data_IF_894184578325
#
_entry.id   IF_894184578325
#
_cell.length_a   1.000
_cell.length_b   1.000
_cell.length_c   1.000
_cell.angle_alpha   90.00
_cell.angle_beta   90.00
_cell.angle_gamma   90.00
#
_symmetry.space_group_name_H-M   'P 1'
#
loop_
_entity.id
_entity.type
_entity.pdbx_description
1 polymer ?
#
# COMPACT_ATOMS: atom_id res chain seq x y z
N UNK A 1 11.77 8.90 0.51
CA UNK A 1 11.44 8.16 0.98
C UNK A 1 9.93 8.17 1.70
N UNK A 2 8.56 7.66 1.10
CA UNK A 2 7.15 7.81 1.87
C UNK A 2 7.22 6.74 2.82
N UNK A 3 6.75 6.85 3.48
CA UNK A 3 6.09 5.56 4.66
C UNK A 3 4.25 5.40 4.62
N UNK A 4 4.30 4.41 5.16
CA UNK A 4 2.65 4.52 5.94
C UNK A 4 2.13 5.09 6.19
N UNK A 5 2.26 6.35 6.62
CA UNK A 5 1.91 7.58 6.72
C UNK A 5 0.94 8.32 5.59
N UNK A 6 1.68 8.09 3.94
CA UNK A 6 1.62 8.87 2.97
C UNK A 6 0.81 7.76 2.44
N UNK A 7 -0.06 6.22 2.10
CA UNK A 7 -0.55 5.86 1.92
C UNK A 7 -2.43 6.37 1.51
N UNK A 8 -2.51 6.15 0.77
CA UNK A 8 -3.61 6.75 -0.04
C UNK A 8 -4.28 5.75 -0.66
N UNK A 9 -5.82 5.57 -1.66
CA UNK A 9 -6.39 4.88 -2.08
C UNK A 9 -6.16 5.38 -3.41
N UNK A 10 -5.80 4.54 -4.32
CA UNK A 10 -5.45 4.73 -5.83
C UNK A 10 -4.00 5.07 -5.94
N UNK A 11 -2.79 5.25 -4.54
CA UNK A 11 -1.57 4.81 -4.74
C UNK A 11 -1.10 3.81 -5.61
N UNK A 12 0.14 3.73 -6.35
CA UNK A 12 1.07 3.13 -6.68
C UNK A 12 1.92 2.45 -6.06
N UNK A 13 1.98 1.08 -5.61
CA UNK A 13 3.27 1.15 -4.72
C UNK A 13 4.13 -0.14 -5.23
N UNK A 14 5.70 -0.08 -5.27
CA UNK A 14 6.44 -1.35 -5.89
C UNK A 14 5.88 -2.25 -4.05
N UNK A 15 5.34 -3.92 -4.89
CA UNK A 15 5.52 -4.72 -3.65
C UNK A 15 6.03 -5.76 -4.34
N UNK A 16 7.08 -6.38 -3.55
CA UNK A 16 7.72 -7.52 -3.86
C UNK A 16 8.12 -7.56 -5.38
N UNK A 17 8.88 -6.64 -5.85
CA UNK A 17 9.33 -6.45 -7.37
C UNK A 17 7.73 -6.39 -8.14
N UNK A 18 6.58 -6.21 -7.72
CA UNK A 18 5.73 -6.15 -8.84
C UNK A 18 5.23 -4.53 -8.51
N UNK A 19 4.24 -3.91 -9.26
CA UNK A 19 3.29 -2.55 -9.13
C UNK A 19 1.97 -3.05 -8.70
N UNK A 20 1.52 -2.55 -7.46
CA UNK A 20 0.83 -2.50 -7.30
C UNK A 20 -0.18 -1.33 -6.65
N UNK A 21 -1.51 -1.12 -6.51
CA UNK A 21 -2.86 -0.29 -6.55
C UNK A 21 -3.29 -0.46 -5.38
N UNK A 22 -3.50 0.27 -4.20
CA UNK A 22 -4.42 0.58 -3.22
C UNK A 22 -5.36 0.56 -3.67
N UNK A 23 -6.62 -0.16 -3.25
CA UNK A 23 -7.97 -0.39 -3.34
C UNK A 23 -8.31 0.41 -2.09
N UNK A 24 -7.94 0.00 -1.12
CA UNK A 24 -8.15 0.41 0.53
C UNK A 24 -7.29 0.43 1.17
N UNK A 25 -7.49 1.27 2.36
CA UNK A 25 -6.57 1.17 3.59
C UNK A 25 -6.88 1.56 5.09
N UNK A 26 -6.71 0.88 6.21
CA UNK A 26 -7.25 1.08 7.62
C UNK A 26 -6.28 0.89 8.42
N UNK A 27 -5.86 2.42 8.66
CA UNK A 27 -4.94 2.70 10.02
C UNK A 27 -5.87 2.45 11.40
N UNK A 28 -4.96 0.96 11.71
CA UNK A 28 -5.26 0.87 13.04
C UNK A 28 -4.77 0.98 14.34
N UNK A 29 -4.55 1.59 15.30
CA UNK A 29 -3.93 2.00 16.26
C UNK A 29 -4.90 0.86 17.74
N UNK A 30 -4.17 -0.07 18.81
CA UNK A 30 -4.47 -1.08 18.88
C UNK A 30 -4.17 -0.06 20.26
N UNK A 31 -5.44 -0.14 21.90
CA UNK A 31 -4.67 0.19 22.55
C UNK A 31 -3.38 -0.63 23.57
N UNK A 32 -3.16 -1.50 23.27
CA UNK A 32 -1.64 -1.93 23.67
C UNK A 32 -1.04 -2.26 22.19
N UNK A 33 0.18 -1.72 21.92
CA UNK A 33 0.78 -2.40 20.78
C UNK A 33 1.10 -1.20 19.63
N UNK A 34 1.62 -1.46 18.78
CA UNK A 34 2.19 -0.38 17.39
C UNK A 34 0.92 -0.46 16.68
N UNK A 35 1.24 0.75 16.12
CA UNK A 35 -0.06 1.10 15.02
C UNK A 35 0.18 0.61 13.56
N UNK A 36 -0.78 0.11 13.26
CA UNK A 36 -0.04 -0.86 11.40
C UNK A 36 -1.55 -0.19 10.61
N UNK A 37 -1.25 -0.74 9.59
CA UNK A 37 -1.86 -0.05 8.58
C UNK A 37 -1.99 -1.61 7.69
N UNK A 38 -3.56 -1.76 7.77
CA UNK A 38 -4.21 -3.11 6.91
C UNK A 38 -4.32 -2.22 5.22
N UNK A 39 -4.34 -2.71 4.30
CA UNK A 39 -4.10 -2.50 3.16
C UNK A 39 -4.63 -3.75 2.22
N UNK A 40 -5.70 -3.70 1.18
CA UNK A 40 -6.11 -4.06 0.48
C UNK A 40 -5.64 -3.36 -1.27
N UNK A 41 -4.63 -4.61 -1.44
CA UNK A 41 -3.77 -4.05 -2.66
C UNK A 41 -4.19 -5.06 -3.87
N UNK A 42 -3.98 -4.44 -5.24
CA UNK A 42 -4.38 -5.11 -6.29
C UNK A 42 -3.13 -5.06 -6.97
N UNK A 43 -2.69 -6.10 -7.76
CA UNK A 43 -1.60 -6.66 -8.40
C UNK A 43 -2.28 -5.66 -10.15
N UNK A 44 -1.59 -4.85 -10.83
CA UNK A 44 -1.59 -4.35 -11.68
C UNK A 44 -1.41 -5.13 -12.78
N UNK A 45 -0.40 -5.51 -13.11
CA UNK A 45 -0.05 -6.45 -14.27
C UNK A 45 -1.14 -7.59 -14.22
N UNK A 46 -1.59 -8.49 -12.90
CA UNK A 46 -1.81 -9.70 -13.00
C UNK A 46 -3.72 -9.38 -12.55
N UNK A 47 -4.14 -7.81 -11.89
CA UNK A 47 -5.19 -8.02 -11.64
C UNK A 47 -5.44 -8.66 -10.09
N UNK A 48 -4.60 -9.75 -9.69
CA UNK A 48 -4.71 -10.24 -8.43
C UNK A 48 -4.79 -9.41 -7.23
N UNK A 49 -6.04 -10.00 -6.53
CA UNK A 49 -6.45 -8.86 -4.78
C UNK A 49 -5.01 -9.55 -3.43
N UNK A 50 -4.79 -8.43 -2.83
CA UNK A 50 -4.18 -9.38 -1.77
C UNK A 50 -4.26 -8.60 -0.14
N UNK A 51 -4.80 -9.29 0.18
CA UNK A 51 -4.17 -8.52 1.62
C UNK A 51 -3.10 -8.49 2.39
N UNK A 52 -2.82 -6.77 2.79
CA UNK A 52 -1.52 -6.89 3.06
C UNK A 52 -1.53 -5.89 4.51
N UNK A 53 -0.89 -5.83 5.53
CA UNK A 53 -0.50 -5.36 6.54
C UNK A 53 1.14 -4.84 6.52
N UNK A 54 0.89 -3.65 7.08
CA UNK A 54 1.91 -2.74 6.87
C UNK A 54 2.19 -2.17 8.18
N UNK A 55 3.43 -2.30 9.18
CA UNK A 55 3.67 -1.61 10.14
C UNK A 55 3.56 0.39 10.43
N UNK A 56 2.94 1.05 11.00
CA UNK A 56 3.24 2.18 10.86
C UNK A 56 5.12 2.65 10.51
N UNK A 57 5.09 3.60 9.90
CA UNK A 57 6.55 4.16 9.83
C UNK A 57 7.30 3.21 8.66
N UNK A 58 6.96 2.04 8.47
CA UNK A 58 7.62 1.17 7.46
C UNK A 58 7.26 1.98 5.72
N UNK A 59 8.71 1.86 5.60
CA UNK A 59 9.22 2.69 3.96
C UNK A 59 8.47 1.67 3.08
N UNK A 60 7.83 2.79 2.43
CA UNK A 60 6.98 2.29 0.52
C UNK A 60 7.89 3.01 -0.56
N UNK A 61 8.29 2.23 -1.08
CA UNK A 61 8.49 2.60 -2.71
C UNK A 61 7.40 3.25 -3.56
N UNK A 62 7.44 4.05 -3.77
CA UNK A 62 5.82 4.39 -4.65
C UNK A 62 6.41 4.50 -6.40
N UNK A 63 5.83 3.97 -6.58
CA UNK A 63 5.37 4.00 -8.27
C UNK A 63 4.91 4.96 -8.66
N UNK A 64 4.77 5.72 -9.95
CA UNK A 64 4.38 6.57 -10.94
C UNK A 64 4.02 6.04 -11.75
N UNK A 65 2.69 5.79 -12.08
CA UNK A 65 2.46 5.15 -13.21
C UNK A 65 1.87 5.99 -14.31
N UNK A 66 2.16 6.32 -15.84
CA UNK A 66 1.83 7.05 -16.73
C UNK A 66 0.78 6.05 -17.33
N UNK A 67 -0.51 6.92 -17.72
CA UNK A 67 -0.78 6.24 -18.66
C UNK A 67 -1.29 7.04 -20.01
N UNK A 68 -0.16 6.62 -20.76
CA UNK A 68 -0.42 7.02 -22.26
C UNK A 68 -1.64 6.57 -23.09
N UNK A 69 -2.39 7.68 -23.53
CA UNK A 69 -3.62 7.24 -24.24
C UNK A 69 -3.26 7.54 -25.27
#
# INVERSE_FOLDING_TARGET
>A
MATTADIRNGLCINHNGEPWKIESFQHVKPGKGPAFVRTKIRNLNTGRLLDNTFTSGFKIDIIRIENRK
#
